data_IF_621414662655
#
_entry.id   IF_621414662655
#
_cell.length_a   1.000
_cell.length_b   1.000
_cell.length_c   1.000
_cell.angle_alpha   90.00
_cell.angle_beta   90.00
_cell.angle_gamma   90.00
#
_symmetry.space_group_name_H-M   'P 1'
#
loop_
_entity.id
_entity.type
_entity.pdbx_description
1 polymer ?
#
# COMPACT_ATOMS: atom_id res chain seq x y z
N UNK A 1 -7.55 3.15 12.62
CA UNK A 1 -8.40 3.68 11.41
C UNK A 1 -7.24 3.62 10.46
N UNK A 2 -7.00 2.55 9.51
CA UNK A 2 -5.50 2.36 8.16
C UNK A 2 -6.67 3.38 7.24
N UNK A 3 -5.60 4.76 7.46
CA UNK A 3 -5.98 5.53 6.19
C UNK A 3 -5.34 5.30 4.57
N UNK A 4 -6.35 4.32 4.15
CA UNK A 4 -5.43 3.47 2.88
C UNK A 4 -5.69 4.64 1.64
N UNK A 5 -5.33 4.68 1.09
CA UNK A 5 -5.32 5.50 -0.39
C UNK A 5 -6.92 5.66 -1.00
N UNK A 6 -7.21 4.79 -1.22
CA UNK A 6 -8.86 4.85 -1.91
C UNK A 6 -9.41 5.94 -0.86
N UNK A 7 -9.45 5.35 0.78
CA UNK A 7 -10.33 6.00 1.65
C UNK A 7 -9.93 7.52 1.59
N UNK A 8 -8.54 8.08 1.54
CA UNK A 8 -7.80 9.37 0.96
C UNK A 8 -8.40 10.34 -0.42
N UNK A 9 -8.26 9.78 -1.19
CA UNK A 9 -8.77 10.13 -2.41
C UNK A 9 -10.48 10.60 -2.69
N UNK A 10 -11.30 9.50 -2.10
CA UNK A 10 -12.08 9.45 -1.82
C UNK A 10 -12.35 10.53 -0.89
N UNK A 11 -12.27 11.19 -0.01
CA UNK A 11 -12.37 12.32 1.10
C UNK A 11 -11.96 13.34 0.45
N UNK A 12 -10.87 13.63 -0.62
CA UNK A 12 -10.53 14.63 -1.17
C UNK A 12 -11.34 15.17 -2.03
N UNK A 13 -12.14 13.77 -2.93
CA UNK A 13 -12.98 14.12 -4.04
C UNK A 13 -14.53 14.92 -3.29
N UNK A 14 -14.85 14.42 -2.62
CA UNK A 14 -15.69 14.71 -1.54
C UNK A 14 -15.40 15.78 -1.05
N UNK A 15 -14.01 16.63 -0.53
CA UNK A 15 -14.26 18.24 -0.13
C UNK A 15 -14.07 18.76 -1.48
N UNK A 16 -13.64 18.40 -2.45
CA UNK A 16 -13.49 19.52 -3.72
C UNK A 16 -14.73 19.74 -3.89
N UNK A 17 -15.90 18.23 -3.97
CA UNK A 17 -17.14 18.57 -4.46
C UNK A 17 -17.79 19.45 -3.51
N UNK A 18 -18.02 19.23 -2.44
CA UNK A 18 -19.08 19.38 -1.63
C UNK A 18 -18.56 21.17 -0.66
N UNK A 19 -17.17 21.90 -0.99
CA UNK A 19 -16.78 22.47 0.06
C UNK A 19 -15.93 23.35 -0.89
N UNK A 20 -15.18 22.98 -2.04
CA UNK A 20 -13.72 23.77 -2.48
C UNK A 20 -14.84 24.15 -3.50
N UNK A 21 -15.52 23.60 -4.15
CA UNK A 21 -15.76 23.84 -6.10
C UNK A 21 -17.18 24.89 -5.99
N UNK A 22 -17.72 24.53 -4.47
CA UNK A 22 -19.08 25.50 -4.46
C UNK A 22 -18.45 27.03 -3.93
N UNK A 23 -17.14 26.98 -2.86
CA UNK A 23 -16.65 28.14 -2.70
C UNK A 23 -15.68 29.14 -4.31
N UNK A 24 -16.14 28.44 -5.22
CA UNK A 24 -14.93 29.13 -6.23
C UNK A 24 -16.18 30.09 -6.68
N UNK A 25 -15.49 31.53 -7.18
CA UNK A 25 -16.28 32.27 -7.93
C UNK A 25 -16.84 31.88 -9.16
N UNK A 26 -18.21 31.87 -9.48
CA UNK A 26 -18.33 31.44 -10.48
C UNK A 26 -18.06 32.16 -11.96
N UNK A 27 -17.58 33.36 -11.85
CA UNK A 27 -17.53 33.79 -13.15
C UNK A 27 -15.77 33.53 -13.27
N UNK A 28 -15.15 33.11 -12.22
CA UNK A 28 -14.00 32.08 -12.73
C UNK A 28 -13.39 31.15 -13.66
N UNK A 29 -14.58 30.83 -14.86
CA UNK A 29 -13.97 29.62 -15.50
C UNK A 29 -12.90 28.79 -15.26
N UNK A 30 -11.87 29.12 -15.20
CA UNK A 30 -10.67 28.86 -15.55
C UNK A 30 -10.54 27.86 -13.87
N UNK A 31 -10.77 28.33 -13.03
CA UNK A 31 -10.66 27.78 -11.41
C UNK A 31 -11.67 26.87 -11.23
N UNK A 32 -12.86 26.85 -12.03
CA UNK A 32 -14.10 25.62 -11.93
C UNK A 32 -13.04 24.95 -13.47
N UNK A 33 -13.00 24.89 -13.79
CA UNK A 33 -12.36 23.56 -15.23
C UNK A 33 -11.17 22.92 -14.53
N UNK A 34 -10.40 23.75 -13.87
CA UNK A 34 -9.15 23.34 -13.17
C UNK A 34 -9.62 22.17 -11.84
N UNK A 35 -10.68 22.77 -11.25
CA UNK A 35 -10.84 21.77 -10.10
C UNK A 35 -11.73 20.63 -10.60
N UNK A 36 -12.82 20.83 -11.94
CA UNK A 36 -12.93 19.31 -12.42
C UNK A 36 -11.88 18.10 -12.87
N UNK A 37 -11.00 19.06 -13.35
CA UNK A 37 -10.07 18.35 -14.26
C UNK A 37 -9.58 17.70 -12.62
N UNK A 38 -9.46 18.39 -11.71
CA UNK A 38 -8.29 17.26 -9.67
C UNK A 38 -9.53 16.64 -10.00
N UNK A 39 -10.37 16.61 -9.88
CA UNK A 39 -11.36 15.22 -9.97
C UNK A 39 -11.15 14.23 -10.75
N UNK A 40 -11.18 14.79 -11.83
CA UNK A 40 -11.31 13.29 -12.97
C UNK A 40 -10.05 12.55 -12.81
N UNK A 41 -8.75 13.45 -12.39
CA UNK A 41 -7.50 12.88 -12.00
C UNK A 41 -7.30 12.38 -10.89
N UNK A 42 -8.06 12.44 -9.68
CA UNK A 42 -7.84 11.50 -8.88
C UNK A 42 -9.21 10.35 -8.43
N UNK A 43 -10.14 10.83 -9.48
CA UNK A 43 -11.16 9.62 -10.14
C UNK A 43 -10.19 8.80 -10.12
N UNK A 44 -9.56 8.60 -11.45
CA UNK A 44 -8.60 7.97 -12.26
C UNK A 44 -7.73 7.15 -11.63
N UNK A 45 -6.90 8.22 -10.94
CA UNK A 45 -5.77 7.14 -9.98
C UNK A 45 -6.58 6.37 -8.83
N UNK A 46 -8.21 6.49 -8.55
CA UNK A 46 -8.39 5.31 -7.59
C UNK A 46 -9.22 4.54 -8.50
N UNK A 47 -9.10 4.17 -9.73
CA UNK A 47 -8.95 3.30 -10.69
C UNK A 47 -7.57 2.39 -10.55
N UNK A 48 -6.89 3.30 -11.51
CA UNK A 48 -5.62 2.60 -11.43
C UNK A 48 -5.02 2.12 -10.41
N UNK A 49 -4.87 2.42 -9.15
CA UNK A 49 -4.12 2.38 -7.99
C UNK A 49 -4.24 0.85 -7.88
N UNK A 50 -5.19 -0.02 -8.10
CA UNK A 50 -5.09 -1.27 -7.47
C UNK A 50 -4.83 -2.44 -8.71
N UNK A 51 -4.31 -1.66 -9.92
CA UNK A 51 -3.84 -2.75 -11.17
C UNK A 51 -2.93 -2.02 -11.14
N UNK A 52 -1.88 -1.18 -10.48
CA UNK A 52 -0.47 -0.97 -11.02
C UNK A 52 0.15 -1.85 -10.38
N UNK A 53 0.47 -3.02 -9.27
CA UNK A 53 1.09 -4.26 -8.88
C UNK A 53 1.29 -5.02 -10.02
N UNK A 54 -0.15 -5.58 -10.48
CA UNK A 54 -0.39 -6.10 -11.63
C UNK A 54 0.39 -5.55 -13.34
N UNK A 55 0.12 -4.01 -13.05
CA UNK A 55 0.74 -3.89 -14.39
C UNK A 55 2.22 -3.96 -14.81
N UNK A 56 3.09 -3.77 -13.09
CA UNK A 56 4.51 -3.45 -13.06
C UNK A 56 5.18 -4.96 -13.02
N UNK A 57 4.80 -6.39 -12.51
CA UNK A 57 4.88 -7.34 -12.79
C UNK A 57 4.56 -8.16 -14.43
N UNK A 58 3.57 -7.31 -15.14
CA UNK A 58 3.33 -8.18 -16.24
C UNK A 58 4.21 -7.28 -17.22
N UNK A 59 4.49 -6.16 -17.12
CA UNK A 59 5.71 -5.21 -17.46
C UNK A 59 7.01 -6.13 -17.24
N UNK A 60 7.32 -6.21 -15.74
CA UNK A 60 8.97 -7.27 -15.79
C UNK A 60 8.90 -8.12 -16.77
N UNK A 61 7.69 -9.19 -16.68
CA UNK A 61 7.57 -10.25 -17.26
C UNK A 61 7.56 -10.52 -19.16
N UNK A 62 6.95 -9.34 -19.47
CA UNK A 62 7.24 -8.97 -21.03
C UNK A 62 8.91 -8.54 -21.03
N UNK A 63 9.27 -8.05 -20.30
CA UNK A 63 11.12 -7.80 -20.69
C UNK A 63 12.10 -8.64 -20.65
N UNK A 64 11.67 -9.40 -19.52
CA UNK A 64 12.53 -10.86 -19.22
C UNK A 64 12.08 -11.85 -20.66
N UNK A 65 10.64 -11.89 -21.03
CA UNK A 65 11.07 -12.72 -22.17
C UNK A 65 11.07 -12.25 -23.29
N UNK A 66 11.83 -10.87 -23.68
CA UNK A 66 12.10 -9.62 -24.54
C UNK A 66 13.74 -10.22 -24.59
N UNK A 67 14.38 -10.14 -23.02
CA UNK A 67 15.87 -10.39 -22.97
C UNK A 67 16.08 -11.72 -23.23
N UNK A 68 15.67 -12.61 -22.85
CA UNK A 68 15.44 -14.16 -22.91
C UNK A 68 15.79 -14.46 -24.71
N UNK A 69 14.68 -13.49 -25.65
CA UNK A 69 14.75 -13.45 -27.13
C UNK A 69 16.34 -13.19 -27.46
N UNK A 70 16.59 -11.73 -26.91
CA UNK A 70 17.50 -11.23 -27.59
C UNK A 70 18.99 -11.86 -26.83
N UNK A 71 19.31 -12.58 -26.07
CA UNK A 71 19.87 -13.10 -26.09
C UNK A 71 20.21 -14.93 -26.44
N UNK A 72 19.34 -14.89 -27.30
CA UNK A 72 19.11 -16.04 -28.27
C UNK A 72 20.11 -15.51 -29.83
N UNK A 73 20.11 -14.29 -30.29
CA UNK A 73 20.56 -13.63 -31.28
C UNK A 73 22.11 -13.62 -31.14
N UNK A 74 22.60 -14.00 -32.49
CA UNK A 74 23.87 -14.52 -32.61
C UNK A 74 24.81 -12.67 -32.82
N UNK A 75 24.88 -12.87 -31.48
CA UNK A 75 25.80 -11.62 -31.02
C UNK A 75 27.56 -12.07 -30.05
N UNK A 76 28.13 -11.81 -30.62
CA UNK A 76 29.32 -12.43 -29.89
C UNK A 76 31.07 -11.89 -29.89
N UNK A 77 30.89 -10.88 -30.78
CA UNK A 77 32.07 -10.00 -30.72
C UNK A 77 32.56 -9.29 -30.04
N UNK A 78 33.26 -8.20 -29.58
CA UNK A 78 34.10 -7.45 -28.50
C UNK A 78 33.16 -6.23 -28.52
N UNK A 79 32.25 -5.71 -29.11
CA UNK A 79 31.37 -4.58 -28.48
C UNK A 79 30.46 -5.26 -28.31
N UNK A 80 29.61 -6.20 -28.57
CA UNK A 80 28.52 -7.08 -27.61
C UNK A 80 28.26 -8.08 -26.88
N UNK A 81 29.63 -8.29 -26.53
CA UNK A 81 29.69 -9.35 -25.21
C UNK A 81 29.49 -8.73 -24.00
N UNK A 82 29.89 -7.36 -23.53
CA UNK A 82 29.87 -6.72 -21.86
C UNK A 82 27.86 -6.54 -22.60
N UNK A 83 27.29 -5.90 -23.39
CA UNK A 83 26.09 -5.43 -22.77
C UNK A 83 25.09 -6.95 -22.70
N UNK A 84 25.34 -8.24 -23.04
CA UNK A 84 24.54 -9.34 -22.90
C UNK A 84 25.39 -9.73 -22.10
N UNK A 85 26.18 -9.54 -21.25
CA UNK A 85 26.72 -10.15 -19.94
C UNK A 85 25.49 -9.68 -18.68
N UNK A 86 25.60 -8.15 -19.12
CA UNK A 86 24.80 -7.09 -18.35
C UNK A 86 22.97 -7.78 -18.70
N UNK A 87 22.84 -7.90 -19.45
CA UNK A 87 21.56 -8.38 -20.10
C UNK A 87 21.43 -9.65 -19.44
N UNK A 88 22.10 -10.85 -19.25
CA UNK A 88 21.70 -12.21 -18.08
C UNK A 88 22.16 -12.07 -17.15
N UNK A 89 22.93 -10.70 -16.88
CA UNK A 89 22.53 -10.67 -14.70
C UNK A 89 21.38 -9.15 -14.54
N UNK A 90 21.06 -8.91 -15.36
CA UNK A 90 19.85 -8.23 -14.37
C UNK A 90 18.35 -9.14 -14.98
N UNK A 91 18.75 -9.80 -15.98
CA UNK A 91 17.95 -10.89 -16.70
C UNK A 91 17.56 -11.83 -15.01
N UNK A 92 18.67 -12.53 -14.59
CA UNK A 92 18.61 -13.08 -13.64
C UNK A 92 18.14 -12.81 -12.01
N UNK A 93 18.41 -11.20 -12.04
CA UNK A 93 18.01 -10.78 -10.93
C UNK A 93 16.75 -10.18 -10.76
N UNK A 94 16.12 -9.96 -12.16
CA UNK A 94 14.78 -9.41 -12.44
C UNK A 94 13.67 -10.88 -12.31
N UNK A 95 14.50 -12.21 -12.67
CA UNK A 95 13.37 -13.21 -12.56
C UNK A 95 13.68 -13.77 -11.36
N UNK A 96 14.17 -13.70 -10.32
CA UNK A 96 13.99 -13.67 -8.94
C UNK A 96 13.10 -12.77 -8.44
N UNK A 97 12.97 -11.33 -8.36
CA UNK A 97 11.74 -10.33 -7.92
C UNK A 97 10.60 -10.79 -8.33
N UNK A 98 10.77 -11.11 -10.17
CA UNK A 98 9.21 -11.27 -10.61
C UNK A 98 8.45 -12.96 -9.45
N UNK A 99 9.30 -13.80 -9.15
CA UNK A 99 9.03 -14.91 -8.98
C UNK A 99 8.58 -14.65 -7.15
N UNK A 100 8.87 -13.77 -6.58
CA UNK A 100 8.69 -13.30 -5.19
C UNK A 100 7.58 -12.02 -5.26
N UNK A 101 7.02 -11.57 -6.24
CA UNK A 101 5.73 -11.13 -6.67
C UNK A 101 4.75 -12.08 -6.65
N UNK A 102 4.59 -12.99 -6.75
CA UNK A 102 3.55 -13.92 -7.28
C UNK A 102 2.18 -13.47 -6.61
N UNK A 103 2.41 -13.70 -5.63
CA UNK A 103 1.05 -12.88 -4.66
C UNK A 103 0.40 -11.75 -4.72
N UNK A 104 -0.70 -11.71 -4.80
CA UNK A 104 -1.31 -10.48 -4.80
C UNK A 104 -1.85 -9.98 -3.68
N UNK A 105 -1.21 -8.00 -3.21
CA UNK A 105 -1.00 -7.18 -2.60
C UNK A 105 -2.16 -7.59 -1.64
N UNK A 106 -3.57 -7.67 -2.59
CA UNK A 106 -5.53 -7.72 -1.95
C UNK A 106 -4.97 -9.30 -1.19
N UNK A 107 -4.52 -10.36 -1.07
CA UNK A 107 -4.02 -11.42 -0.34
C UNK A 107 -3.93 -11.39 0.81
N UNK A 108 -2.81 -10.15 0.85
CA UNK A 108 -2.21 -9.71 2.20
C UNK A 108 -3.07 -8.70 3.40
N UNK A 109 -3.67 -7.92 2.58
CA UNK A 109 -5.07 -6.71 3.06
C UNK A 109 -6.21 -8.12 3.69
N UNK A 110 -6.66 -8.73 2.71
CA UNK A 110 -7.81 -10.23 3.07
C UNK A 110 -7.32 -10.44 4.10
N UNK A 111 -5.74 -11.36 4.43
CA UNK A 111 -5.73 -12.40 5.82
C UNK A 111 -5.40 -11.43 6.63
N UNK A 112 -5.02 -10.22 6.66
CA UNK A 112 -4.98 -9.54 7.56
C UNK A 112 -6.41 -9.21 8.33
N UNK A 113 -7.04 -8.85 7.30
CA UNK A 113 -8.98 -8.44 7.69
C UNK A 113 -9.22 -10.01 8.20
N UNK A 114 -9.25 -11.05 7.57
CA UNK A 114 -9.74 -12.58 7.97
C UNK A 114 -9.32 -12.69 9.68
N UNK A 115 -7.95 -12.34 9.80
CA UNK A 115 -6.83 -13.10 10.78
C UNK A 115 -7.69 -12.03 12.56
N UNK A 116 -8.10 -10.58 11.89
CA UNK A 116 -8.42 -9.72 12.92
C UNK A 116 -10.01 -10.48 12.94
N UNK A 117 -10.24 -10.64 11.89
CA UNK A 117 -12.36 -10.93 12.88
C UNK A 117 -12.16 -12.48 13.22
N UNK A 118 -11.29 -13.30 13.24
CA UNK A 118 -11.22 -14.34 13.93
C UNK A 118 -10.45 -14.21 15.25
N UNK A 119 -9.09 -13.49 15.57
CA UNK A 119 -8.99 -13.01 16.89
C UNK A 119 -10.50 -12.34 17.56
N UNK A 120 -11.04 -11.52 17.02
CA UNK A 120 -12.40 -10.88 17.38
C UNK A 120 -13.64 -11.42 17.91
N UNK A 121 -13.58 -12.49 17.44
CA UNK A 121 -14.96 -13.94 17.48
C UNK A 121 -14.08 -14.46 18.38
N UNK A 122 -13.06 -14.83 18.62
CA UNK A 122 -12.19 -15.37 19.82
C UNK A 122 -12.61 -14.66 20.79
N UNK A 123 -12.22 -13.70 20.95
CA UNK A 123 -12.54 -12.59 22.32
C UNK A 123 -13.43 -12.93 22.43
N UNK A 124 -14.56 -12.63 21.60
CA UNK A 124 -15.81 -12.51 22.44
C UNK A 124 -16.30 -13.70 22.22
N UNK A 125 -16.19 -15.05 22.49
CA UNK A 125 -16.50 -16.52 22.71
C UNK A 125 -16.09 -16.71 24.19
N UNK A 126 -14.55 -16.43 24.99
CA UNK A 126 -14.00 -16.23 25.59
C UNK A 126 -14.98 -15.75 27.28
N UNK A 127 -14.89 -14.09 26.32
CA UNK A 127 -15.83 -13.34 27.59
C UNK A 127 -17.15 -13.94 27.54
N UNK A 128 -17.69 -14.75 26.97
CA UNK A 128 -19.20 -15.71 27.23
C UNK A 128 -18.68 -16.80 28.04
N UNK A 129 -17.96 -17.06 28.58
CA UNK A 129 -17.37 -18.18 29.60
C UNK A 129 -17.28 -17.83 30.92
N UNK A 130 -17.62 -19.11 31.56
CA UNK A 130 -17.06 -18.35 33.55
C UNK A 130 -15.91 -18.84 33.84
N UNK A 131 -14.88 -18.58 32.63
CA UNK A 131 -13.41 -19.55 32.76
C UNK A 131 -12.27 -17.78 32.88
N UNK A 132 -12.35 -17.28 34.54
CA UNK A 132 -11.49 -16.21 34.49
C UNK A 132 -10.64 -16.02 33.77
N UNK A 133 -9.49 -16.82 34.15
CA UNK A 133 -7.99 -17.23 34.29
C UNK A 133 -7.89 -17.11 32.42
N UNK A 134 -8.66 -17.45 31.73
CA UNK A 134 -8.92 -17.67 30.02
C UNK A 134 -9.15 -16.35 29.79
N UNK A 135 -10.00 -15.41 30.60
CA UNK A 135 -10.41 -14.20 30.24
C UNK A 135 -9.54 -13.18 30.81
N UNK A 136 -8.70 -13.02 31.91
CA UNK A 136 -7.44 -11.96 31.99
C UNK A 136 -6.43 -12.71 30.95
N UNK A 137 -6.24 -13.39 30.87
CA UNK A 137 -5.14 -14.04 29.63
C UNK A 137 -5.28 -13.51 28.68
N UNK A 138 -6.59 -13.69 27.69
CA UNK A 138 -6.63 -13.01 26.36
C UNK A 138 -6.55 -11.13 26.38
N UNK A 139 -7.41 -10.81 28.02
CA UNK A 139 -7.38 -9.66 27.81
C UNK A 139 -5.89 -9.01 27.63
N UNK A 140 -4.77 -9.34 28.80
CA UNK A 140 -3.70 -9.07 28.62
C UNK A 140 -3.04 -9.08 27.08
N UNK A 141 -3.05 -10.33 26.71
CA UNK A 141 -2.54 -10.78 25.55
C UNK A 141 -2.88 -9.21 24.25
N UNK A 142 -4.63 -9.11 24.65
CA UNK A 142 -5.35 -8.02 23.35
C UNK A 142 -4.49 -6.62 23.31
N UNK A 143 -4.45 -6.19 25.58
CA UNK A 143 -3.73 -4.74 25.45
C UNK A 143 -2.84 -4.71 25.22
N UNK A 144 -1.71 -5.78 25.16
CA UNK A 144 -0.19 -5.68 24.68
C UNK A 144 -0.55 -5.23 23.32
N UNK A 145 -0.81 -6.23 22.35
CA UNK A 145 -0.90 -6.00 21.25
C UNK A 145 -1.42 -4.42 20.67
N UNK A 146 -2.40 -4.08 21.32
CA UNK A 146 -3.13 -3.13 21.11
C UNK A 146 -2.15 -1.49 21.57
N UNK A 147 -1.70 -1.83 22.63
CA UNK A 147 -0.36 -0.73 22.82
C UNK A 147 0.71 -0.58 21.42
N UNK A 148 0.70 -1.56 20.87
CA UNK A 148 1.83 -1.87 20.18
C UNK A 148 1.43 -0.82 18.73
N UNK A 149 0.23 -1.26 18.31
CA UNK A 149 -0.43 -1.24 17.19
C UNK A 149 -1.32 0.25 17.23
N UNK A 150 -1.29 0.71 18.34
CA UNK A 150 -1.75 2.21 18.87
C UNK A 150 -0.35 3.05 18.21
N UNK A 151 1.13 2.75 19.04
CA UNK A 151 2.25 3.82 18.69
C UNK A 151 2.06 3.77 16.73
N UNK A 152 2.00 2.63 16.60
CA UNK A 152 2.18 2.47 14.74
C UNK A 152 1.11 2.87 14.08
N UNK A 153 -0.22 3.20 14.68
CA UNK A 153 -0.83 3.63 13.65
C UNK A 153 -1.03 5.39 14.07
N UNK A 154 -0.58 5.80 15.33
CA UNK A 154 -0.21 7.41 15.74
C UNK A 154 0.63 7.81 14.37
N UNK A 155 2.14 6.77 14.54
CA UNK A 155 3.28 7.10 13.94
C UNK A 155 2.97 6.84 12.64
N UNK A 156 2.24 6.87 11.75
CA UNK A 156 1.97 6.77 10.04
C UNK A 156 0.62 7.58 9.82
N UNK A 157 0.03 8.42 10.65
CA UNK A 157 -0.85 9.76 10.79
C UNK A 157 -0.05 10.55 11.20
N UNK A 158 1.11 10.70 11.86
CA UNK A 158 1.72 11.92 12.31
C UNK A 158 1.73 13.36 11.73
N UNK A 159 2.06 12.87 9.91
CA UNK A 159 2.21 14.22 9.30
C UNK A 159 0.62 14.94 9.21
N UNK A 160 0.04 14.11 9.61
CA UNK A 160 -1.54 15.42 9.65
C UNK A 160 -1.69 16.37 10.22
N UNK A 161 -0.87 16.81 11.39
CA UNK A 161 -1.21 17.76 12.22
C UNK A 161 -1.93 17.59 13.45
N UNK A 162 -2.45 16.10 13.21
CA UNK A 162 -2.98 16.02 14.94
C UNK A 162 -2.56 16.02 16.54
N UNK A 163 -0.88 15.44 16.30
CA UNK A 163 -0.83 14.39 17.21
C UNK A 163 -0.42 15.70 17.97
N UNK A 164 -0.95 16.13 19.13
CA UNK A 164 -0.58 16.82 20.55
C UNK A 164 1.11 16.93 20.73
N UNK A 165 1.34 16.30 20.40
CA UNK A 165 3.42 16.09 20.83
C UNK A 165 3.76 15.30 19.93
N UNK A 166 4.06 15.93 18.49
CA UNK A 166 4.18 14.77 17.65
C UNK A 166 6.14 14.47 17.62
N UNK A 167 6.89 14.81 18.74
CA UNK A 167 8.13 14.77 19.50
C UNK A 167 7.85 13.65 20.07
N UNK A 168 7.11 13.25 20.75
CA UNK A 168 7.15 12.22 21.71
C UNK A 168 6.38 10.90 20.67
N UNK A 169 6.15 10.65 19.56
CA UNK A 169 5.58 9.46 18.56
C UNK A 169 6.78 9.15 17.46
N UNK A 170 6.97 7.95 17.79
CA UNK A 170 8.51 7.62 16.43
C UNK A 170 7.97 7.64 15.10
N UNK A 171 8.98 8.26 14.47
CA UNK A 171 8.35 7.53 12.66
C UNK A 171 8.59 6.28 12.70
N UNK A 172 7.36 5.95 11.63
CA UNK A 172 6.97 4.99 10.97
C UNK A 172 7.88 4.20 10.46
N UNK A 173 8.44 4.31 9.63
CA UNK A 173 9.69 3.78 9.00
C UNK A 173 10.79 3.12 10.39
N UNK A 174 10.56 3.67 11.54
CA UNK A 174 11.29 3.05 12.44
C UNK A 174 10.76 1.94 13.46
N UNK A 175 9.27 1.49 13.24
CA UNK A 175 8.49 0.49 13.49
C UNK A 175 8.39 -0.64 12.44
N UNK A 176 8.18 -0.22 11.49
CA UNK A 176 8.32 -1.25 10.47
C UNK A 176 9.65 -2.02 10.03
N UNK A 177 9.40 -3.75 10.03
CA UNK A 177 10.80 -4.38 10.06
C UNK A 177 10.96 -3.92 7.97
N UNK A 178 12.19 -4.29 8.05
CA UNK A 178 12.49 -4.30 6.41
C UNK A 178 12.30 -5.06 5.46
N UNK A 179 11.73 -5.24 4.50
CA UNK A 179 11.66 -6.06 3.68
C UNK A 179 12.78 -6.96 2.71
#
# INVERSE_FOLDING_TARGET
MQMRPEIQIASVIKAMKDVVIPAIDPANKLAVEQSQLIIGLLSLLSIQLPLWYRFDRDELARLLDCAKALQGVPAGDAATKPALERLRHSGAAAAIVLEQCRVEPDSLTASVRELREAIGALVKAVAGTKDLAAQLGIERIVLAMSKDQLIRDRSFVKMQGWEPDPAAVPDIATLLPPV
#
